data_IF_580910691343
#
_entry.id   IF_580910691343
#
_cell.length_a   1.000
_cell.length_b   1.000
_cell.length_c   1.000
_cell.angle_alpha   90.00
_cell.angle_beta   90.00
_cell.angle_gamma   90.00
#
_symmetry.space_group_name_H-M   'P 1'
#
loop_
_entity.id
_entity.type
_entity.pdbx_description
1 polymer ?
#
# COMPACT_ATOMS: atom_id res chain seq x y z
N UNK A 1 -3.11 -4.39 3.24
CA UNK A 1 -3.73 -4.88 1.73
C UNK A 1 -4.77 -5.60 1.75
N UNK A 2 -5.01 -7.09 2.24
CA UNK A 2 -6.06 -7.47 2.27
C UNK A 2 -7.44 -6.85 3.27
N UNK A 3 -6.52 -6.45 4.52
CA UNK A 3 -7.49 -5.72 5.30
C UNK A 3 -8.00 -4.37 4.57
N UNK A 4 -7.38 -3.99 3.59
CA UNK A 4 -7.73 -2.84 3.00
C UNK A 4 -8.77 -2.91 2.01
N UNK A 5 -9.17 -3.77 1.58
CA UNK A 5 -9.54 -4.17 0.48
C UNK A 5 -9.27 -3.89 -0.55
N UNK A 6 -8.26 -3.79 -0.98
CA UNK A 6 -7.58 -3.75 -2.23
C UNK A 6 -6.85 -4.97 -3.01
N UNK A 7 -6.71 -6.15 -2.09
CA UNK A 7 -6.94 -7.61 -2.36
C UNK A 7 -7.98 -7.97 -3.09
N UNK A 8 -7.19 -8.18 -4.57
CA UNK A 8 -8.22 -9.16 -5.81
C UNK A 8 -7.63 -10.02 -6.39
N UNK A 9 -7.57 -11.18 -5.09
CA UNK A 9 -7.29 -12.10 -5.38
C UNK A 9 -7.76 -13.79 -4.48
N UNK A 10 -8.53 -15.05 -4.45
CA UNK A 10 -8.42 -15.70 -3.51
C UNK A 10 -7.58 -16.57 -3.28
N UNK A 11 -6.00 -16.30 -3.87
CA UNK A 11 -5.02 -16.99 -3.11
C UNK A 11 -4.25 -15.82 -1.66
N UNK A 12 -4.04 -17.02 -1.06
CA UNK A 12 -3.36 -16.49 0.03
C UNK A 12 -2.15 -15.85 -0.10
N UNK A 13 -1.58 -14.78 1.29
CA UNK A 13 -0.10 -14.23 0.97
C UNK A 13 0.63 -15.33 1.32
N UNK A 14 1.47 -15.57 -0.04
CA UNK A 14 2.51 -16.40 0.59
C UNK A 14 4.19 -15.97 0.54
N UNK A 15 4.02 -14.90 0.87
CA UNK A 15 5.34 -14.01 0.68
C UNK A 15 6.58 -13.93 -0.41
N UNK A 16 5.84 -14.34 -0.82
CA UNK A 16 6.49 -13.76 -2.32
C UNK A 16 5.28 -12.37 -3.06
N UNK A 17 6.51 -11.65 -3.25
CA UNK A 17 5.85 -10.18 -3.90
C UNK A 17 5.58 -10.40 -5.58
N UNK A 18 4.56 -10.89 -5.86
CA UNK A 18 3.95 -11.31 -7.33
C UNK A 18 3.54 -9.91 -8.05
N UNK A 19 2.62 -10.25 -9.12
CA UNK A 19 1.48 -9.55 -9.94
C UNK A 19 0.42 -8.87 -9.10
N UNK A 20 0.00 -9.98 -8.75
CA UNK A 20 -1.25 -9.80 -7.31
C UNK A 20 -0.70 -8.58 -6.10
N UNK A 21 0.33 -8.77 -5.38
CA UNK A 21 0.79 -8.29 -4.64
C UNK A 21 1.07 -6.64 -4.99
N UNK A 22 1.53 -6.58 -6.24
CA UNK A 22 1.83 -5.24 -6.87
C UNK A 22 0.86 -4.80 -7.28
N UNK A 23 -0.56 -5.08 -7.94
CA UNK A 23 -1.54 -4.57 -7.92
C UNK A 23 -1.97 -4.62 -6.81
N UNK A 24 -2.35 -5.07 -5.50
CA UNK A 24 -2.83 -4.78 -4.51
C UNK A 24 -1.81 -3.23 -3.86
N UNK A 25 -0.66 -3.00 -4.32
CA UNK A 25 -0.23 -1.96 -3.14
C UNK A 25 -0.67 -1.06 -4.22
N UNK A 26 -0.50 -1.02 -5.65
CA UNK A 26 -1.04 0.25 -6.52
C UNK A 26 -2.16 0.97 -5.71
N UNK A 27 -3.39 0.25 -5.60
CA UNK A 27 -4.73 0.64 -5.26
C UNK A 27 -4.53 1.11 -3.75
N UNK A 28 -3.30 0.08 -3.20
CA UNK A 28 -3.23 1.09 -2.00
C UNK A 28 -2.55 2.83 -1.51
N UNK A 29 -1.22 2.83 -2.66
CA UNK A 29 -0.78 3.62 -2.58
C UNK A 29 -1.62 4.79 -3.10
N UNK A 30 -2.87 4.63 -4.05
CA UNK A 30 -3.65 5.03 -4.69
C UNK A 30 -4.90 5.62 -3.64
N UNK A 31 -5.49 5.00 -2.58
CA UNK A 31 -5.87 5.50 -2.08
C UNK A 31 -5.33 6.41 -1.20
N UNK A 32 -4.25 6.20 0.09
CA UNK A 32 -3.67 6.89 0.66
C UNK A 32 -2.72 7.81 -0.15
N UNK A 33 -3.05 8.30 -1.53
CA UNK A 33 -2.34 9.68 -2.45
C UNK A 33 -1.84 10.51 -1.64
N UNK A 34 -2.63 11.09 -0.63
CA UNK A 34 -2.15 12.58 -0.10
C UNK A 34 -0.41 12.61 0.93
N UNK A 35 -0.66 11.05 1.59
CA UNK A 35 0.77 10.80 2.44
C UNK A 35 1.93 10.05 1.70
N UNK A 36 1.47 9.21 0.59
CA UNK A 36 2.00 8.34 -0.01
C UNK A 36 2.73 8.79 -1.21
N UNK A 37 2.19 9.59 -1.87
CA UNK A 37 2.09 9.86 -3.32
C UNK A 37 2.26 11.63 -3.90
N UNK A 38 1.81 12.27 -3.51
CA UNK A 38 1.75 13.50 -3.10
C UNK A 38 2.96 14.22 -3.07
N UNK A 39 4.04 13.67 -1.57
CA UNK A 39 5.37 13.60 -1.00
C UNK A 39 6.30 13.49 -1.96
N UNK A 40 6.01 12.88 -3.11
CA UNK A 40 7.10 12.22 -4.01
C UNK A 40 6.70 12.71 -5.58
N UNK A 41 5.30 13.91 -5.59
CA UNK A 41 5.42 14.16 -6.55
C UNK A 41 4.53 13.19 -8.13
N UNK A 42 3.92 12.22 -7.27
CA UNK A 42 2.91 11.00 -7.88
C UNK A 42 1.57 11.17 -8.24
N UNK A 43 1.02 10.89 -9.45
CA UNK A 43 -0.13 10.76 -9.74
C UNK A 43 -0.64 9.24 -9.30
N UNK A 44 -0.21 8.21 -9.71
CA UNK A 44 -0.23 7.05 -9.56
C UNK A 44 -0.19 6.09 -9.14
N UNK A 45 -0.30 4.94 -8.61
CA UNK A 45 0.58 3.66 -7.61
C UNK A 45 1.79 3.44 -8.26
N UNK A 46 2.83 3.08 -7.97
CA UNK A 46 4.12 2.54 -8.63
C UNK A 46 3.86 1.31 -8.52
N UNK A 47 3.02 0.59 -7.28
CA UNK A 47 3.33 -0.68 -6.72
C UNK A 47 4.91 -0.99 -6.25
N UNK A 48 5.61 -0.48 -6.25
CA UNK A 48 7.35 -0.33 -5.37
C UNK A 48 6.58 -0.05 -3.89
N UNK A 49 7.22 -0.89 -3.07
CA UNK A 49 7.24 -0.83 -1.40
C UNK A 49 8.56 -0.19 -0.91
N UNK A 50 8.19 0.94 -1.45
CA UNK A 50 9.45 2.23 -1.03
C UNK A 50 9.27 2.72 -0.03
N UNK A 51 9.71 4.12 0.86
CA UNK A 51 10.04 4.37 1.81
C UNK A 51 9.00 5.21 2.52
N UNK A 52 7.96 5.96 1.55
CA UNK A 52 7.23 6.29 2.11
C UNK A 52 5.68 5.33 1.86
N UNK A 53 5.55 4.15 1.47
CA UNK A 53 4.70 3.36 1.71
C UNK A 53 4.67 2.48 3.18
N UNK A 54 6.29 2.39 3.43
CA UNK A 54 6.64 1.84 5.09
C UNK A 54 6.94 3.06 5.65
N UNK A 55 6.71 4.10 5.71
CA UNK A 55 6.71 5.15 6.59
C UNK A 55 5.19 5.21 6.89
N UNK A 56 4.46 5.48 5.83
CA UNK A 56 2.70 5.45 6.39
C UNK A 56 2.37 4.36 7.02
N UNK A 57 2.58 2.77 6.55
CA UNK A 57 2.60 1.70 7.46
C UNK A 57 2.74 1.69 8.98
N UNK A 58 4.10 2.22 9.20
CA UNK A 58 4.63 2.29 10.55
C UNK A 58 3.65 3.52 11.58
N UNK A 59 3.53 4.10 10.95
CA UNK A 59 2.61 5.33 11.35
C UNK A 59 1.46 5.42 12.13
N UNK A 60 0.73 4.07 11.00
CA UNK A 60 -0.06 3.82 11.82
C UNK A 60 -0.41 3.02 12.94
N UNK A 61 0.71 2.23 13.19
CA UNK A 61 0.97 1.77 14.55
C UNK A 61 1.68 2.32 15.52
N UNK A 62 1.72 3.88 15.33
CA UNK A 62 1.93 4.42 16.37
C UNK A 62 0.85 5.57 16.73
N UNK A 63 -0.54 5.43 15.88
CA UNK A 63 -1.94 6.40 16.77
C UNK A 63 -2.91 5.27 17.11
N UNK A 64 -2.63 4.84 18.22
CA UNK A 64 -3.49 4.37 19.23
C UNK A 64 -5.01 5.34 19.37
N UNK A 65 -5.73 5.33 18.27
CA UNK A 65 -6.76 6.21 18.48
C UNK A 65 -7.40 6.78 17.19
N UNK A 66 -7.93 6.14 16.52
CA UNK A 66 -9.25 6.68 16.10
C UNK A 66 -10.19 5.05 15.93
#
# INVERSE_FOLDING_TARGET
>A
LINEGVWDSEVEATGYFGPITKAALIKFQERYSEDILKPLNLEKGTGYFGPKSRAYLNGISLSPGM
#
